data_IF_461013683430
#
_entry.id   IF_461013683430
#
_cell.length_a   1.000
_cell.length_b   1.000
_cell.length_c   1.000
_cell.angle_alpha   90.00
_cell.angle_beta   90.00
_cell.angle_gamma   90.00
#
_symmetry.space_group_name_H-M   'P 1'
#
loop_
_entity.id
_entity.type
_entity.pdbx_description
1 polymer ?
2 water ?
#
# COMPACT_ATOMS: atom_id res chain seq x y z
N UNK A 2 2.74 8.06 26.56
CA UNK A 2 1.50 7.91 27.34
C UNK A 2 0.51 6.96 26.65
N UNK A 3 -0.25 7.48 25.69
CA UNK A 3 -1.10 6.66 24.84
C UNK A 3 -0.25 5.65 24.08
N UNK A 4 -0.73 4.41 23.96
CA UNK A 4 0.09 3.37 23.33
C UNK A 4 -0.50 2.87 22.03
N UNK A 5 0.37 2.65 21.05
CA UNK A 5 0.01 2.09 19.75
C UNK A 5 1.03 1.01 19.44
N UNK A 6 0.71 0.11 18.53
CA UNK A 6 1.69 -0.90 18.15
C UNK A 6 1.43 -1.46 16.77
N UNK A 7 2.48 -2.02 16.18
CA UNK A 7 2.35 -2.79 14.96
C UNK A 7 2.46 -4.27 15.34
N UNK A 8 1.74 -5.12 14.62
CA UNK A 8 1.76 -6.56 14.90
C UNK A 8 1.81 -7.35 13.58
N UNK A 9 2.72 -8.32 13.52
CA UNK A 9 2.89 -9.11 12.31
C UNK A 9 3.90 -10.19 12.58
N UNK A 10 4.26 -10.95 11.56
CA UNK A 10 5.24 -12.02 11.72
C UNK A 10 5.96 -12.32 10.41
N UNK A 11 7.27 -12.08 10.36
CA UNK A 11 8.09 -11.58 11.48
C UNK A 11 7.98 -10.07 11.57
N UNK A 12 8.34 -9.51 12.72
CA UNK A 12 8.18 -8.08 12.93
C UNK A 12 9.52 -7.44 13.28
N UNK A 13 10.58 -8.24 13.28
CA UNK A 13 11.86 -7.72 13.74
C UNK A 13 12.36 -6.48 13.01
N UNK A 14 12.05 -6.39 11.72
CA UNK A 14 12.62 -5.32 10.89
C UNK A 14 11.58 -4.29 10.48
N UNK A 15 10.50 -4.22 11.24
CA UNK A 15 9.45 -3.24 10.96
C UNK A 15 9.98 -1.81 11.01
N UNK A 16 9.52 -0.98 10.08
CA UNK A 16 9.87 0.45 10.08
C UNK A 16 8.79 1.28 10.76
N UNK A 17 7.69 0.63 11.12
CA UNK A 17 6.53 1.37 11.62
C UNK A 17 6.79 2.17 12.92
N UNK A 18 7.41 1.54 13.94
CA UNK A 18 7.68 2.33 15.16
C UNK A 18 8.59 3.52 14.87
N UNK A 19 9.55 3.32 13.98
CA UNK A 19 10.45 4.39 13.59
C UNK A 19 9.67 5.55 12.96
N UNK A 20 8.78 5.21 12.04
CA UNK A 20 8.03 6.21 11.30
C UNK A 20 7.11 6.98 12.23
N UNK A 21 6.37 6.26 13.06
CA UNK A 21 5.38 6.93 13.92
C UNK A 21 6.09 7.69 15.03
N UNK A 22 7.28 7.25 15.42
CA UNK A 22 8.06 7.99 16.39
C UNK A 22 8.52 9.34 15.84
N UNK A 23 9.00 9.32 14.60
CA UNK A 23 9.35 10.56 13.91
C UNK A 23 8.17 11.52 13.77
N UNK A 24 7.01 11.00 13.33
CA UNK A 24 5.76 11.77 13.34
C UNK A 24 5.45 12.37 14.70
N UNK A 25 5.53 11.57 15.74
CA UNK A 25 5.19 12.01 17.09
C UNK A 25 6.08 13.14 17.58
N UNK A 26 7.38 13.06 17.30
CA UNK A 26 8.27 14.10 17.77
C UNK A 26 8.12 15.40 16.97
N UNK A 27 7.97 15.28 15.65
CA UNK A 27 7.69 16.44 14.80
C UNK A 27 6.36 17.11 15.12
N UNK A 28 5.36 16.32 15.51
CA UNK A 28 4.01 16.83 15.69
C UNK A 28 3.64 17.05 17.16
N UNK A 29 4.63 16.91 18.04
CA UNK A 29 4.44 17.12 19.47
C UNK A 29 3.33 16.27 20.09
N UNK A 30 3.29 15.02 19.67
CA UNK A 30 2.34 14.06 20.22
C UNK A 30 3.02 13.15 21.24
N UNK A 31 2.42 13.01 22.41
CA UNK A 31 3.02 12.14 23.42
C UNK A 31 2.41 10.77 23.30
N UNK A 32 3.14 9.86 22.67
CA UNK A 32 2.64 8.51 22.55
C UNK A 32 3.84 7.59 22.42
N UNK A 33 3.61 6.30 22.66
CA UNK A 33 4.65 5.31 22.46
C UNK A 33 4.15 4.35 21.40
N UNK A 34 5.00 4.02 20.43
CA UNK A 34 4.60 3.10 19.37
C UNK A 34 5.53 1.91 19.36
N UNK A 35 4.99 0.75 19.71
CA UNK A 35 5.80 -0.45 19.85
C UNK A 35 5.55 -1.49 18.77
N UNK A 36 6.10 -2.69 18.98
CA UNK A 36 6.01 -3.78 18.01
C UNK A 36 5.74 -5.10 18.71
N UNK A 37 4.85 -5.89 18.15
CA UNK A 37 4.45 -7.17 18.72
C UNK A 37 4.64 -8.27 17.68
N UNK A 38 5.35 -9.32 18.05
CA UNK A 38 5.51 -10.45 17.15
C UNK A 38 4.24 -11.25 17.23
N UNK A 39 3.51 -11.34 16.13
CA UNK A 39 2.19 -11.94 16.15
C UNK A 39 2.32 -13.46 16.09
N UNK A 40 1.47 -14.14 16.83
CA UNK A 40 1.45 -15.60 16.80
C UNK A 40 0.43 -16.14 15.79
N UNK A 41 0.84 -17.15 15.02
CA UNK A 41 -0.06 -17.75 14.04
C UNK A 41 -1.29 -18.31 14.73
N UNK A 42 -1.13 -18.76 15.97
CA UNK A 42 -2.24 -19.35 16.71
C UNK A 42 -3.15 -18.32 17.38
N UNK A 43 -2.58 -17.43 18.18
CA UNK A 43 -3.40 -16.52 18.96
C UNK A 43 -3.22 -15.04 18.60
N UNK A 44 -3.02 -14.75 17.32
CA UNK A 44 -3.05 -13.37 16.86
C UNK A 44 -4.20 -12.59 17.47
N UNK A 45 -5.42 -13.09 17.30
CA UNK A 45 -6.62 -12.36 17.75
C UNK A 45 -6.56 -12.06 19.25
N UNK A 46 -6.10 -13.04 20.03
CA UNK A 46 -5.96 -12.86 21.47
C UNK A 46 -4.92 -11.80 21.81
N UNK A 47 -3.87 -11.71 21.00
CA UNK A 47 -2.87 -10.67 21.21
C UNK A 47 -3.48 -9.28 20.96
N UNK A 48 -4.28 -9.16 19.91
CA UNK A 48 -4.92 -7.88 19.63
C UNK A 48 -5.84 -7.49 20.79
N UNK A 49 -6.65 -8.44 21.25
CA UNK A 49 -7.50 -8.21 22.41
C UNK A 49 -6.73 -7.85 23.69
N UNK A 50 -5.57 -8.47 23.90
CA UNK A 50 -4.76 -8.14 25.08
C UNK A 50 -4.28 -6.69 25.06
N UNK A 51 -3.76 -6.27 23.91
CA UNK A 51 -3.28 -4.90 23.77
C UNK A 51 -4.41 -3.90 24.02
N UNK A 52 -5.58 -4.16 23.46
CA UNK A 52 -6.72 -3.29 23.72
C UNK A 52 -7.00 -3.28 25.20
N UNK A 53 -7.04 -4.47 25.81
CA UNK A 53 -7.39 -4.59 27.22
C UNK A 53 -6.43 -3.82 28.12
N UNK A 54 -5.21 -3.60 27.65
CA UNK A 54 -4.21 -2.92 28.45
C UNK A 54 -4.18 -1.40 28.23
N UNK A 55 -5.18 -0.88 27.52
CA UNK A 55 -5.29 0.55 27.31
C UNK A 55 -4.79 1.06 25.97
N UNK A 56 -4.45 0.13 25.07
CA UNK A 56 -3.97 0.48 23.74
C UNK A 56 -5.01 1.23 22.92
N UNK A 57 -4.56 2.25 22.19
CA UNK A 57 -5.47 3.09 21.42
C UNK A 57 -5.65 2.63 19.96
N UNK A 58 -4.65 1.96 19.40
CA UNK A 58 -4.75 1.55 18.00
C UNK A 58 -3.54 0.75 17.56
N UNK A 59 -3.65 0.08 16.42
CA UNK A 59 -2.57 -0.78 15.90
C UNK A 59 -2.47 -0.70 14.39
N UNK A 60 -1.27 -0.94 13.86
CA UNK A 60 -1.11 -1.29 12.46
C UNK A 60 -0.94 -2.79 12.39
N UNK A 61 -1.40 -3.38 11.29
CA UNK A 61 -1.32 -4.82 11.10
C UNK A 61 -0.50 -5.06 9.83
N UNK A 62 0.49 -5.94 9.93
CA UNK A 62 1.25 -6.31 8.74
C UNK A 62 1.10 -7.79 8.44
N UNK A 63 1.81 -8.28 7.43
CA UNK A 63 1.72 -9.69 7.06
C UNK A 63 2.11 -10.56 8.25
N UNK A 64 1.42 -11.69 8.44
CA UNK A 64 0.40 -12.19 7.51
C UNK A 64 -1.04 -12.03 8.03
N UNK A 65 -1.32 -11.02 8.85
CA UNK A 65 -2.56 -10.99 9.63
C UNK A 65 -3.63 -10.00 9.18
N UNK A 66 -3.46 -9.38 8.02
CA UNK A 66 -4.40 -8.33 7.60
C UNK A 66 -5.81 -8.89 7.37
N UNK A 67 -5.88 -10.08 6.80
CA UNK A 67 -7.18 -10.72 6.63
C UNK A 67 -7.81 -10.99 8.00
N UNK A 68 -7.02 -11.57 8.90
CA UNK A 68 -7.52 -11.90 10.24
C UNK A 68 -7.90 -10.67 11.06
N UNK A 69 -7.18 -9.57 10.83
CA UNK A 69 -7.54 -8.29 11.42
C UNK A 69 -8.89 -7.82 10.87
N UNK A 70 -9.05 -7.93 9.56
CA UNK A 70 -10.31 -7.62 8.91
C UNK A 70 -11.48 -8.37 9.56
N UNK A 71 -11.34 -9.68 9.72
CA UNK A 71 -12.40 -10.51 10.30
C UNK A 71 -12.70 -10.22 11.78
N UNK A 72 -11.64 -9.94 12.56
CA UNK A 72 -11.80 -9.69 13.98
C UNK A 72 -12.57 -8.40 14.27
N UNK A 73 -12.53 -7.46 13.33
CA UNK A 73 -13.09 -6.13 13.55
C UNK A 73 -14.62 -6.11 13.56
N UNK A 74 -15.18 -5.22 14.36
CA UNK A 74 -16.64 -5.02 14.42
C UNK A 74 -17.16 -4.19 13.26
N UNK A 75 -16.41 -3.14 12.91
CA UNK A 75 -16.77 -2.26 11.80
C UNK A 75 -15.59 -2.15 10.86
N UNK A 76 -15.85 -2.13 9.56
CA UNK A 76 -14.81 -2.17 8.57
C UNK A 76 -15.07 -1.16 7.46
N UNK A 77 -14.06 -0.35 7.14
CA UNK A 77 -14.19 0.65 6.09
C UNK A 77 -14.41 -0.02 4.73
N UNK A 78 -14.82 0.77 3.75
CA UNK A 78 -15.09 0.27 2.40
C UNK A 78 -13.86 -0.32 1.71
N UNK A 79 -12.69 0.30 1.89
CA UNK A 79 -11.47 -0.23 1.30
C UNK A 79 -11.09 -1.56 1.95
N UNK A 80 -11.30 -1.65 3.25
CA UNK A 80 -10.99 -2.89 3.97
C UNK A 80 -11.89 -4.02 3.49
N UNK A 81 -13.14 -3.70 3.17
CA UNK A 81 -14.09 -4.72 2.74
C UNK A 81 -13.73 -5.26 1.35
N UNK A 82 -13.31 -4.36 0.48
CA UNK A 82 -12.93 -4.75 -0.87
C UNK A 82 -11.62 -5.55 -0.84
N UNK A 83 -10.68 -5.15 0.02
CA UNK A 83 -9.41 -5.85 0.13
C UNK A 83 -9.55 -7.14 0.94
N UNK A 84 -10.61 -7.21 1.74
CA UNK A 84 -10.71 -8.24 2.77
C UNK A 84 -9.41 -8.26 3.58
N UNK A 85 -8.99 -7.08 4.02
CA UNK A 85 -7.71 -6.94 4.71
C UNK A 85 -7.67 -5.57 5.38
N UNK A 86 -7.22 -5.55 6.62
CA UNK A 86 -7.13 -4.31 7.40
C UNK A 86 -5.69 -4.13 7.83
N UNK A 87 -5.12 -2.95 7.61
CA UNK A 87 -3.76 -2.69 8.06
C UNK A 87 -3.70 -1.67 9.20
N UNK A 88 -4.88 -1.29 9.69
CA UNK A 88 -4.95 -0.39 10.83
C UNK A 88 -6.23 -0.64 11.62
N UNK A 89 -6.10 -0.62 12.95
CA UNK A 89 -7.24 -0.74 13.84
C UNK A 89 -7.28 0.44 14.78
N UNK A 90 -8.49 0.87 15.12
CA UNK A 90 -8.68 1.89 16.14
C UNK A 90 -9.73 1.40 17.15
N UNK A 91 -9.41 1.55 18.43
CA UNK A 91 -10.27 1.10 19.50
C UNK A 91 -11.00 2.31 20.04
N UNK A 92 -12.24 2.49 19.62
CA UNK A 92 -13.02 3.62 20.08
C UNK A 92 -14.39 3.19 20.58
N UNK A 93 -14.87 3.91 21.58
CA UNK A 93 -16.22 3.71 22.12
C UNK A 93 -17.13 2.95 21.16
N UNK A 94 -17.21 1.63 21.35
CA UNK A 94 -16.38 0.94 22.33
C UNK A 94 -15.89 -0.38 21.75
N UNK A 95 -15.71 -0.40 20.44
CA UNK A 95 -15.36 -1.63 19.73
C UNK A 95 -14.08 -1.50 18.90
N UNK A 96 -13.89 -2.44 17.97
CA UNK A 96 -12.67 -2.49 17.16
C UNK A 96 -12.96 -2.11 15.71
N UNK A 97 -12.44 -0.97 15.28
CA UNK A 97 -12.71 -0.49 13.94
C UNK A 97 -11.52 -0.73 13.01
N UNK A 98 -11.80 -1.30 11.84
CA UNK A 98 -10.77 -1.64 10.88
C UNK A 98 -10.73 -0.68 9.68
N UNK A 99 -9.53 -0.31 9.30
CA UNK A 99 -9.29 0.49 8.10
C UNK A 99 -8.22 -0.17 7.23
N UNK A 100 -8.14 0.26 5.98
CA UNK A 100 -7.03 -0.13 5.12
C UNK A 100 -6.55 1.14 4.42
N UNK A 101 -5.32 1.55 4.72
CA UNK A 101 -4.78 2.81 4.20
C UNK A 101 -3.72 2.65 3.11
N UNK A 102 -3.39 1.41 2.76
CA UNK A 102 -2.31 1.16 1.80
C UNK A 102 -2.56 1.86 0.46
N UNK A 103 -3.79 1.76 -0.03
CA UNK A 103 -4.17 2.33 -1.31
C UNK A 103 -4.18 3.84 -1.27
N UNK A 104 -4.66 4.42 -0.18
CA UNK A 104 -4.63 5.87 -0.04
C UNK A 104 -3.20 6.38 0.03
N UNK A 105 -2.34 5.67 0.75
CA UNK A 105 -0.93 6.06 0.85
C UNK A 105 -0.26 6.02 -0.51
N UNK A 106 -0.53 4.95 -1.24
CA UNK A 106 0.08 4.78 -2.55
C UNK A 106 -0.35 5.91 -3.49
N UNK A 107 -1.65 6.20 -3.53
CA UNK A 107 -2.17 7.27 -4.37
C UNK A 107 -1.57 8.62 -4.01
N UNK A 108 -1.50 8.93 -2.73
CA UNK A 108 -1.00 10.23 -2.33
C UNK A 108 0.48 10.36 -2.67
N UNK A 109 1.23 9.28 -2.49
CA UNK A 109 2.64 9.32 -2.87
C UNK A 109 2.77 9.64 -4.36
N UNK A 110 2.02 8.92 -5.19
CA UNK A 110 2.07 9.16 -6.64
C UNK A 110 1.62 10.55 -7.10
N UNK A 111 0.46 10.99 -6.63
CA UNK A 111 -0.14 12.25 -7.08
C UNK A 111 0.50 13.49 -6.48
N UNK A 112 0.79 13.43 -5.19
CA UNK A 112 1.30 14.60 -4.47
C UNK A 112 2.82 14.60 -4.38
N UNK A 113 3.40 13.52 -3.89
CA UNK A 113 4.85 13.48 -3.69
C UNK A 113 5.62 13.40 -5.01
N UNK A 114 5.09 12.64 -5.95
CA UNK A 114 5.78 12.43 -7.22
C UNK A 114 5.22 13.29 -8.35
N UNK A 115 4.17 14.04 -8.06
CA UNK A 115 3.64 14.98 -9.02
C UNK A 115 2.99 14.35 -10.25
N UNK A 116 2.45 13.15 -10.12
CA UNK A 116 1.75 12.50 -11.23
C UNK A 116 0.29 12.18 -10.92
N UNK A 117 -0.61 13.18 -11.00
CA UNK A 117 -2.02 12.87 -10.78
C UNK A 117 -2.52 11.90 -11.84
N UNK A 118 -3.37 10.96 -11.44
CA UNK A 118 -3.85 9.93 -12.35
C UNK A 118 -4.85 10.48 -13.34
N UNK A 119 -5.52 11.57 -12.97
CA UNK A 119 -6.66 12.06 -13.74
C UNK A 119 -6.40 12.08 -15.24
N UNK A 120 -7.24 11.38 -15.98
CA UNK A 120 -7.16 11.39 -17.44
C UNK A 120 -5.90 10.73 -18.01
N UNK A 121 -5.21 9.91 -17.23
CA UNK A 121 -4.06 9.19 -17.76
C UNK A 121 -4.24 7.68 -17.74
N UNK A 122 -3.37 6.98 -18.48
CA UNK A 122 -3.47 5.53 -18.63
C UNK A 122 -2.63 4.84 -17.58
N UNK A 123 -3.28 4.04 -16.74
CA UNK A 123 -2.59 3.48 -15.58
C UNK A 123 -2.65 1.97 -15.63
N UNK A 124 -1.48 1.33 -15.49
CA UNK A 124 -1.40 -0.12 -15.48
C UNK A 124 -0.96 -0.60 -14.11
N UNK A 125 -1.73 -1.52 -13.53
CA UNK A 125 -1.35 -2.10 -12.24
C UNK A 125 -1.02 -3.55 -12.48
N UNK A 126 0.14 -3.97 -12.01
CA UNK A 126 0.56 -5.36 -12.11
C UNK A 126 0.20 -6.11 -10.82
N UNK A 127 -0.59 -7.17 -10.96
CA UNK A 127 -0.98 -7.99 -9.84
C UNK A 127 -2.46 -7.86 -9.54
N UNK A 128 -3.01 -8.79 -8.77
CA UNK A 128 -4.38 -8.65 -8.31
C UNK A 128 -4.52 -9.04 -6.85
N UNK A 129 -3.43 -8.89 -6.11
CA UNK A 129 -3.39 -9.26 -4.71
C UNK A 129 -4.05 -8.26 -3.80
N UNK A 130 -3.75 -8.34 -2.51
CA UNK A 130 -4.38 -7.47 -1.53
C UNK A 130 -4.04 -6.02 -1.78
N UNK A 131 -2.79 -5.77 -2.17
CA UNK A 131 -2.35 -4.40 -2.38
C UNK A 131 -3.18 -3.78 -3.50
N UNK A 132 -3.35 -4.52 -4.59
CA UNK A 132 -4.17 -4.02 -5.71
C UNK A 132 -5.62 -3.79 -5.28
N UNK A 133 -6.20 -4.74 -4.57
CA UNK A 133 -7.59 -4.58 -4.10
C UNK A 133 -7.75 -3.30 -3.27
N UNK A 134 -6.78 -3.05 -2.39
CA UNK A 134 -6.81 -1.87 -1.55
C UNK A 134 -6.64 -0.58 -2.32
N UNK A 135 -5.96 -0.65 -3.46
CA UNK A 135 -5.68 0.53 -4.27
C UNK A 135 -6.81 0.89 -5.22
N UNK A 136 -7.64 -0.09 -5.58
CA UNK A 136 -8.65 0.11 -6.64
C UNK A 136 -9.62 1.29 -6.40
N UNK A 137 -10.22 1.36 -5.22
CA UNK A 137 -11.18 2.42 -4.97
C UNK A 137 -10.54 3.81 -5.09
N UNK A 138 -9.46 4.07 -4.35
CA UNK A 138 -8.81 5.39 -4.48
C UNK A 138 -8.31 5.69 -5.87
N UNK A 139 -7.74 4.70 -6.55
CA UNK A 139 -7.25 4.92 -7.91
C UNK A 139 -8.41 5.30 -8.84
N UNK A 140 -9.53 4.60 -8.72
CA UNK A 140 -10.67 4.89 -9.59
C UNK A 140 -11.26 6.25 -9.26
N UNK A 141 -11.27 6.59 -7.97
CA UNK A 141 -11.81 7.88 -7.52
C UNK A 141 -11.03 9.04 -8.16
N UNK A 142 -9.79 8.77 -8.54
CA UNK A 142 -8.90 9.77 -9.13
C UNK A 142 -9.14 10.01 -10.63
N UNK A 143 -10.03 9.23 -11.22
CA UNK A 143 -10.41 9.41 -12.62
C UNK A 143 -9.37 9.23 -13.72
N UNK A 144 -8.58 8.14 -13.68
CA UNK A 144 -7.69 7.85 -14.80
C UNK A 144 -8.49 7.60 -16.08
N UNK A 145 -7.93 7.87 -17.24
CA UNK A 145 -8.63 7.56 -18.49
C UNK A 145 -8.90 6.06 -18.61
N UNK A 146 -7.96 5.25 -18.13
CA UNK A 146 -8.22 3.81 -18.00
C UNK A 146 -7.34 3.30 -16.85
N UNK A 147 -7.87 2.33 -16.12
CA UNK A 147 -7.09 1.60 -15.12
C UNK A 147 -7.14 0.15 -15.54
N UNK A 148 -5.97 -0.42 -15.81
CA UNK A 148 -5.85 -1.79 -16.32
C UNK A 148 -5.15 -2.65 -15.29
N UNK A 149 -5.75 -3.78 -14.93
CA UNK A 149 -5.09 -4.74 -14.06
C UNK A 149 -4.57 -5.88 -14.92
N UNK A 150 -3.26 -6.12 -14.87
CA UNK A 150 -2.67 -7.26 -15.56
C UNK A 150 -2.25 -8.32 -14.54
N UNK A 151 -2.67 -9.56 -14.76
CA UNK A 151 -2.42 -10.62 -13.80
C UNK A 151 -2.32 -11.98 -14.46
N UNK A 152 -1.62 -12.90 -13.81
CA UNK A 152 -1.57 -14.28 -14.29
C UNK A 152 -2.91 -15.00 -14.06
N UNK A 153 -3.51 -14.78 -12.90
CA UNK A 153 -4.79 -15.39 -12.55
C UNK A 153 -5.97 -14.54 -13.01
N UNK A 154 -6.56 -14.90 -14.14
CA UNK A 154 -7.60 -14.06 -14.74
C UNK A 154 -8.98 -14.26 -14.10
N UNK A 155 -9.14 -15.36 -13.37
CA UNK A 155 -10.38 -15.58 -12.61
C UNK A 155 -10.42 -14.60 -11.44
N UNK A 156 -9.29 -14.42 -10.79
CA UNK A 156 -9.20 -13.45 -9.70
C UNK A 156 -9.49 -12.05 -10.24
N UNK A 157 -8.84 -11.70 -11.34
CA UNK A 157 -8.96 -10.36 -11.91
C UNK A 157 -10.38 -10.11 -12.38
N UNK A 158 -11.00 -11.14 -12.96
CA UNK A 158 -12.38 -11.04 -13.41
C UNK A 158 -13.35 -10.85 -12.25
N UNK A 159 -13.08 -11.54 -11.14
CA UNK A 159 -13.95 -11.40 -9.97
C UNK A 159 -13.95 -9.95 -9.52
N UNK A 160 -12.76 -9.36 -9.44
CA UNK A 160 -12.60 -7.96 -9.04
C UNK A 160 -13.29 -6.99 -9.98
N UNK A 161 -13.17 -7.22 -11.27
CA UNK A 161 -13.77 -6.32 -12.24
C UNK A 161 -15.28 -6.31 -12.11
N UNK A 162 -15.86 -7.49 -11.87
CA UNK A 162 -17.30 -7.61 -11.72
C UNK A 162 -17.78 -6.95 -10.43
N UNK A 163 -17.02 -7.10 -9.36
CA UNK A 163 -17.42 -6.48 -8.10
C UNK A 163 -17.55 -4.97 -8.24
N UNK A 164 -16.60 -4.35 -8.94
CA UNK A 164 -16.58 -2.89 -9.04
C UNK A 164 -17.47 -2.35 -10.16
N UNK A 165 -17.52 -3.06 -11.28
CA UNK A 165 -18.31 -2.63 -12.44
C UNK A 165 -18.11 -1.15 -12.80
N UNK A 166 -16.87 -0.68 -12.72
CA UNK A 166 -16.56 0.73 -12.95
C UNK A 166 -16.21 0.97 -14.42
N UNK A 167 -16.70 2.07 -14.98
CA UNK A 167 -16.49 2.34 -16.41
C UNK A 167 -15.04 2.49 -16.86
N UNK A 168 -14.13 2.75 -15.93
CA UNK A 168 -12.75 3.04 -16.31
C UNK A 168 -11.82 1.84 -16.08
N UNK A 169 -12.36 0.75 -15.52
CA UNK A 169 -11.55 -0.42 -15.15
C UNK A 169 -11.56 -1.53 -16.22
N UNK A 170 -10.37 -2.00 -16.57
CA UNK A 170 -10.19 -3.04 -17.57
C UNK A 170 -9.19 -4.06 -17.04
N UNK A 171 -9.36 -5.33 -17.42
CA UNK A 171 -8.38 -6.36 -17.06
C UNK A 171 -7.70 -6.96 -18.28
N UNK A 172 -6.48 -7.46 -18.08
CA UNK A 172 -5.69 -8.02 -19.17
C UNK A 172 -4.78 -9.18 -18.76
N UNK A 173 -4.60 -10.13 -19.66
CA UNK A 173 -3.49 -11.07 -19.52
C UNK A 173 -2.22 -10.30 -19.85
N UNK A 174 -1.09 -10.77 -19.35
CA UNK A 174 0.19 -10.13 -19.65
C UNK A 174 0.50 -10.11 -21.14
N UNK A 175 0.33 -11.27 -21.80
CA UNK A 175 0.65 -11.40 -23.23
C UNK A 175 -0.15 -10.42 -24.07
N UNK A 176 -1.35 -10.11 -23.60
CA UNK A 176 -2.28 -9.28 -24.34
C UNK A 176 -1.84 -7.83 -24.31
N UNK A 177 -0.90 -7.48 -23.43
CA UNK A 177 -0.46 -6.09 -23.34
C UNK A 177 0.36 -5.69 -24.55
N UNK A 178 0.67 -6.68 -25.39
CA UNK A 178 1.40 -6.40 -26.63
C UNK A 178 0.81 -5.20 -27.36
N UNK A 179 1.66 -4.22 -27.61
CA UNK A 179 1.25 -3.06 -28.39
C UNK A 179 0.54 -1.96 -27.61
N UNK A 180 0.44 -2.12 -26.28
CA UNK A 180 -0.22 -1.12 -25.44
C UNK A 180 0.79 -0.20 -24.74
N UNK A 181 0.39 1.05 -24.53
CA UNK A 181 1.24 2.05 -23.87
C UNK A 181 0.52 2.65 -22.67
N UNK A 182 1.28 3.04 -21.66
CA UNK A 182 0.73 3.57 -20.42
C UNK A 182 1.57 4.74 -19.90
N UNK A 183 0.92 5.63 -19.17
CA UNK A 183 1.60 6.79 -18.58
C UNK A 183 2.19 6.49 -17.20
N UNK A 184 1.51 5.64 -16.44
CA UNK A 184 1.96 5.28 -15.12
C UNK A 184 1.83 3.79 -14.97
N UNK A 185 2.91 3.12 -14.61
CA UNK A 185 2.88 1.68 -14.39
C UNK A 185 3.29 1.35 -12.96
N UNK A 186 2.45 0.61 -12.26
CA UNK A 186 2.69 0.27 -10.86
C UNK A 186 2.86 -1.22 -10.69
N UNK A 187 4.04 -1.64 -10.24
CA UNK A 187 4.30 -3.05 -10.00
C UNK A 187 3.93 -3.46 -8.58
N UNK A 188 2.74 -4.03 -8.44
CA UNK A 188 2.25 -4.43 -7.14
C UNK A 188 2.34 -5.93 -6.95
N UNK A 189 3.15 -6.59 -7.79
CA UNK A 189 3.51 -8.00 -7.58
C UNK A 189 4.64 -8.07 -6.56
N UNK A 190 4.96 -9.28 -6.11
CA UNK A 190 6.06 -9.47 -5.16
C UNK A 190 7.38 -9.85 -5.86
N UNK A 191 7.34 -9.90 -7.20
CA UNK A 191 8.52 -10.24 -8.00
C UNK A 191 9.81 -9.60 -7.48
N UNK A 192 9.76 -8.30 -7.17
CA UNK A 192 10.95 -7.56 -6.77
C UNK A 192 11.56 -8.03 -5.46
N UNK A 193 10.77 -8.71 -4.63
CA UNK A 193 11.26 -9.20 -3.35
C UNK A 193 12.22 -10.36 -3.54
N UNK A 194 12.05 -11.09 -4.64
CA UNK A 194 12.94 -12.19 -4.99
C UNK A 194 13.73 -11.81 -6.24
N UNK A 195 13.99 -10.51 -6.38
CA UNK A 195 14.75 -9.97 -7.51
C UNK A 195 14.34 -10.57 -8.85
N UNK A 196 13.04 -10.77 -9.06
CA UNK A 196 12.52 -11.30 -10.32
C UNK A 196 11.84 -10.20 -11.15
N UNK A 197 11.25 -10.60 -12.28
CA UNK A 197 10.64 -9.66 -13.23
C UNK A 197 9.27 -10.16 -13.69
N UNK A 198 8.22 -9.34 -13.52
CA UNK A 198 6.92 -9.76 -14.07
C UNK A 198 6.92 -9.81 -15.61
N UNK A 199 6.12 -10.72 -16.18
CA UNK A 199 6.07 -11.09 -17.62
C UNK A 199 5.58 -9.99 -18.57
N UNK A 200 6.19 -8.82 -18.52
CA UNK A 200 5.78 -7.70 -19.36
C UNK A 200 6.43 -7.71 -20.73
N UNK A 201 5.64 -7.45 -21.77
CA UNK A 201 6.28 -7.00 -23.01
C UNK A 201 6.96 -5.66 -22.69
N UNK A 202 8.29 -5.63 -22.71
CA UNK A 202 9.05 -4.47 -22.21
C UNK A 202 8.62 -3.13 -22.82
N UNK A 203 8.06 -3.18 -24.02
CA UNK A 203 7.64 -1.96 -24.73
C UNK A 203 6.48 -1.24 -24.02
N UNK A 204 5.78 -1.98 -23.17
CA UNK A 204 4.71 -1.43 -22.35
C UNK A 204 5.16 -0.24 -21.50
N UNK A 205 6.47 -0.14 -21.21
CA UNK A 205 7.00 0.96 -20.40
C UNK A 205 7.53 2.11 -21.26
N UNK A 206 7.47 1.95 -22.58
CA UNK A 206 8.05 2.92 -23.49
C UNK A 206 7.57 4.35 -23.32
N UNK A 207 6.27 4.54 -23.08
CA UNK A 207 5.72 5.90 -22.99
C UNK A 207 5.55 6.36 -21.55
N UNK A 208 6.02 5.57 -20.60
CA UNK A 208 5.67 5.84 -19.20
C UNK A 208 6.37 7.08 -18.64
N UNK A 209 5.63 7.86 -17.86
CA UNK A 209 6.24 8.97 -17.13
C UNK A 209 6.69 8.52 -15.74
N UNK A 210 6.10 7.44 -15.25
CA UNK A 210 6.42 6.95 -13.92
C UNK A 210 6.28 5.43 -13.87
N UNK A 211 7.34 4.77 -13.38
CA UNK A 211 7.33 3.36 -13.04
C UNK A 211 7.51 3.26 -11.55
N UNK A 212 6.52 2.69 -10.87
CA UNK A 212 6.48 2.64 -9.42
C UNK A 212 6.52 1.22 -8.91
N UNK A 213 7.54 0.95 -8.12
CA UNK A 213 7.78 -0.36 -7.54
C UNK A 213 7.24 -0.34 -6.10
N UNK A 214 6.33 -1.25 -5.76
CA UNK A 214 5.78 -1.21 -4.39
C UNK A 214 6.82 -1.62 -3.35
N UNK A 215 7.73 -2.50 -3.74
CA UNK A 215 8.82 -2.94 -2.84
C UNK A 215 9.69 -1.77 -2.37
N UNK A 216 10.21 -1.88 -1.15
CA UNK A 216 10.96 -0.78 -0.56
C UNK A 216 12.43 -1.13 -0.36
N UNK A 217 13.31 -0.20 -0.73
CA UNK A 217 14.74 -0.29 -0.46
C UNK A 217 15.45 -1.55 -0.93
N UNK A 218 15.08 -2.04 -2.13
CA UNK A 218 15.66 -3.28 -2.66
C UNK A 218 16.42 -3.09 -3.95
N UNK A 219 16.96 -1.88 -4.12
CA UNK A 219 17.84 -1.61 -5.24
C UNK A 219 17.04 -1.50 -6.51
N UNK A 220 17.73 -1.27 -7.61
CA UNK A 220 17.11 -1.30 -8.93
C UNK A 220 16.54 -2.68 -9.17
N UNK A 221 15.25 -2.81 -8.89
CA UNK A 221 14.55 -4.05 -9.12
C UNK A 221 14.57 -4.31 -10.63
N UNK A 222 14.32 -5.55 -11.03
CA UNK A 222 14.29 -5.91 -12.45
C UNK A 222 13.20 -5.12 -13.18
N UNK A 223 12.12 -4.81 -12.47
CA UNK A 223 11.06 -3.99 -13.05
C UNK A 223 11.55 -2.57 -13.31
N UNK A 224 12.19 -1.93 -12.35
CA UNK A 224 12.61 -0.54 -12.56
C UNK A 224 13.74 -0.49 -13.60
N UNK A 225 14.55 -1.54 -13.65
CA UNK A 225 15.60 -1.66 -14.66
C UNK A 225 14.99 -1.75 -16.03
N UNK A 226 13.94 -2.57 -16.14
CA UNK A 226 13.23 -2.69 -17.41
C UNK A 226 12.67 -1.34 -17.82
N UNK A 227 12.14 -0.58 -16.86
CA UNK A 227 11.59 0.73 -17.16
C UNK A 227 12.65 1.70 -17.67
N UNK A 228 13.83 1.68 -17.08
CA UNK A 228 14.90 2.58 -17.51
C UNK A 228 15.39 2.20 -18.92
N UNK A 229 15.35 0.92 -19.24
CA UNK A 229 15.78 0.43 -20.55
C UNK A 229 14.80 0.82 -21.65
N UNK A 230 13.52 0.86 -21.31
CA UNK A 230 12.48 0.99 -22.34
C UNK A 230 12.05 2.42 -22.61
N UNK A 231 12.38 3.33 -21.72
CA UNK A 231 11.96 4.71 -21.87
C UNK A 231 12.50 5.62 -20.79
N UNK A 232 11.82 6.75 -20.59
CA UNK A 232 12.31 7.84 -19.77
C UNK A 232 11.47 8.06 -18.52
N UNK A 233 10.81 6.99 -18.05
CA UNK A 233 9.98 7.09 -16.85
C UNK A 233 10.86 7.49 -15.69
N UNK A 234 10.33 8.35 -14.82
CA UNK A 234 10.92 8.54 -13.51
C UNK A 234 10.70 7.26 -12.71
N UNK A 235 11.69 6.88 -11.90
CA UNK A 235 11.64 5.62 -11.16
C UNK A 235 11.42 5.88 -9.67
N UNK A 236 10.54 5.11 -9.04
CA UNK A 236 10.29 5.23 -7.59
C UNK A 236 10.04 3.86 -6.97
N UNK A 237 10.42 3.69 -5.71
CA UNK A 237 10.02 2.50 -4.97
C UNK A 237 9.04 2.85 -3.85
N UNK A 238 8.74 1.89 -2.99
CA UNK A 238 7.58 2.00 -2.11
C UNK A 238 7.75 2.77 -0.81
N UNK A 239 8.89 3.44 -0.66
CA UNK A 239 9.14 4.22 0.56
C UNK A 239 8.07 5.29 0.80
N UNK A 240 7.65 6.01 -0.23
CA UNK A 240 6.64 7.03 -0.07
C UNK A 240 5.29 6.43 0.32
N UNK A 241 4.96 5.30 -0.28
CA UNK A 241 3.71 4.62 0.06
C UNK A 241 3.70 4.23 1.53
N UNK A 242 4.81 3.65 1.98
CA UNK A 242 4.96 3.19 3.36
C UNK A 242 4.74 4.33 4.34
N UNK A 243 5.32 5.49 4.05
CA UNK A 243 5.21 6.64 4.95
C UNK A 243 3.84 7.32 4.88
N UNK A 244 3.30 7.43 3.67
CA UNK A 244 1.97 8.04 3.52
C UNK A 244 0.87 7.20 4.15
N UNK A 245 0.91 5.87 4.05
CA UNK A 245 -0.09 5.05 4.73
C UNK A 245 -0.01 5.17 6.26
N UNK A 246 1.21 5.23 6.78
CA UNK A 246 1.44 5.45 8.21
C UNK A 246 0.79 6.76 8.60
N UNK A 247 1.01 7.78 7.78
CA UNK A 247 0.52 9.12 8.08
C UNK A 247 -1.00 9.15 8.15
N UNK A 248 -1.65 8.37 7.29
CA UNK A 248 -3.10 8.30 7.31
C UNK A 248 -3.59 7.72 8.64
N UNK A 249 -2.89 6.71 9.14
CA UNK A 249 -3.27 6.11 10.41
C UNK A 249 -3.01 7.10 11.53
N UNK A 250 -1.91 7.84 11.45
CA UNK A 250 -1.55 8.78 12.49
C UNK A 250 -2.65 9.81 12.59
N UNK A 251 -3.15 10.28 11.44
CA UNK A 251 -4.20 11.29 11.45
C UNK A 251 -5.49 10.72 12.02
N UNK A 252 -5.80 9.48 11.67
CA UNK A 252 -6.98 8.79 12.19
C UNK A 252 -6.94 8.77 13.71
N UNK A 253 -5.81 8.37 14.27
CA UNK A 253 -5.68 8.24 15.72
C UNK A 253 -5.55 9.55 16.49
N UNK A 254 -4.91 10.55 15.87
CA UNK A 254 -4.40 11.71 16.60
C UNK A 254 -5.03 13.04 16.15
N UNK A 255 -5.62 13.05 14.96
CA UNK A 255 -6.21 14.27 14.42
C UNK A 255 -5.13 15.25 13.98
N UNK A 256 -3.99 14.71 13.59
CA UNK A 256 -2.88 15.50 13.08
C UNK A 256 -2.38 14.81 11.83
N UNK A 257 -2.26 15.55 10.72
CA UNK A 257 -1.57 15.05 9.52
C UNK A 257 -0.09 15.42 9.58
N UNK A 258 0.77 14.42 9.88
CA UNK A 258 2.19 14.79 10.03
C UNK A 258 2.86 15.09 8.69
N UNK A 259 3.86 15.96 8.72
CA UNK A 259 4.72 16.17 7.56
C UNK A 259 5.36 14.84 7.19
N UNK A 260 5.35 14.50 5.91
CA UNK A 260 5.98 13.27 5.49
C UNK A 260 7.28 13.48 4.70
N UNK A 261 7.58 14.72 4.31
CA UNK A 261 8.77 14.99 3.49
C UNK A 261 10.07 14.54 4.14
N UNK A 262 10.35 15.01 5.35
CA UNK A 262 11.57 14.65 6.05
C UNK A 262 11.62 13.16 6.28
N UNK A 263 10.51 12.57 6.73
CA UNK A 263 10.51 11.14 7.00
C UNK A 263 10.80 10.33 5.74
N UNK A 264 10.13 10.64 4.65
CA UNK A 264 10.41 9.95 3.39
C UNK A 264 11.88 10.08 3.00
N UNK A 265 12.44 11.28 3.09
CA UNK A 265 13.86 11.49 2.80
C UNK A 265 14.81 10.57 3.59
N UNK A 266 14.60 10.47 4.90
CA UNK A 266 15.52 9.74 5.74
C UNK A 266 15.44 8.22 5.54
N UNK A 267 14.26 7.73 5.14
CA UNK A 267 14.08 6.30 4.95
C UNK A 267 14.40 5.91 3.52
N UNK A 268 14.45 6.91 2.65
CA UNK A 268 14.74 6.68 1.24
C UNK A 268 16.10 6.02 1.06
N UNK A 269 16.13 4.99 0.24
CA UNK A 269 17.36 4.37 -0.16
C UNK A 269 17.49 4.56 -1.67
N UNK A 270 18.34 5.54 -2.07
CA UNK A 270 18.48 6.00 -3.45
C UNK A 270 18.54 4.82 -4.41
N UNK A 271 17.72 4.85 -5.47
CA UNK A 271 17.74 3.78 -6.45
C UNK A 271 18.93 3.92 -7.36
N UNK A 272 19.26 5.17 -7.69
CA UNK A 272 20.40 5.47 -8.54
C UNK A 272 21.45 6.30 -7.80
#
# INVERSE_FOLDING_TARGET
MSDRYAVIGRPINHTKSPLIHGLFAQASNQQLEYGAIEGSLDDFEAQVLQFRSEGGKGMNITAPFKLRAFELADRRSERAQLARAANALKFEDGRIVAENFDGIGLLRDIEENLGEPLRNRRVLLLGAGGAVRGALLPFLQAGPSELVIANRDMAKALALRNELDHSRLRISRYEALEGQSFDIVVNATSASLTADLPPLPADVLGEAALAYELAYGKGLTPFLRLAREQGQARLADGVGMLVEQAAEAFAWWRGVRPDTRAVINQLTIPLE
#
